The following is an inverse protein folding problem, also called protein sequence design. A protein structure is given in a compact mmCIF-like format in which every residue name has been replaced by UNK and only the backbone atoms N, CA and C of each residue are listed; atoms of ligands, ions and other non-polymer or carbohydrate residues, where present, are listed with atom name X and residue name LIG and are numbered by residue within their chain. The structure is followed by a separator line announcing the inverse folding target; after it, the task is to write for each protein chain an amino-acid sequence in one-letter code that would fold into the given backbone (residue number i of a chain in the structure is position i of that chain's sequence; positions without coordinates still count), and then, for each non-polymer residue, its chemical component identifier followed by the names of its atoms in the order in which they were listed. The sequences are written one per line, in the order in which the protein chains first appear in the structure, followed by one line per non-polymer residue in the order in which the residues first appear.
data_IF_752315735827
#
_entry.id   IF_752315735827
#
_cell.length_a   1.000
_cell.length_b   1.000
_cell.length_c   1.000
_cell.angle_alpha   90.00
_cell.angle_beta   90.00
_cell.angle_gamma   90.00
#
_symmetry.space_group_name_H-M   'P 1'
#
loop_
_entity.id
_entity.type
_entity.pdbx_description
1 polymer ?
#
# COMPACT_ATOMS: atom_id res chain seq x y z
N UNK A 1 -59.48 20.61 -1.89
CA UNK A 1 -60.50 20.03 -1.84
C UNK A 1 -60.90 18.72 -2.75
N UNK A 2 -60.87 17.83 -2.70
CA UNK A 2 -61.36 16.49 -2.29
C UNK A 2 -62.33 16.89 -3.23
N UNK A 3 -62.44 15.71 -4.48
CA UNK A 3 -63.63 14.55 -4.70
C UNK A 3 -63.53 14.18 -5.96
N UNK A 4 -63.21 12.64 -5.90
CA UNK A 4 -63.72 11.67 -6.27
C UNK A 4 -64.76 11.55 -6.67
N UNK A 5 -65.54 10.17 -7.73
CA UNK A 5 -65.34 8.92 -7.94
C UNK A 5 -65.59 9.00 -9.08
N UNK A 6 -65.27 7.61 -9.77
CA UNK A 6 -66.46 6.44 -9.52
C UNK A 6 -65.97 5.20 -10.04
N UNK A 7 -66.13 3.63 -9.20
CA UNK A 7 -66.00 2.58 -10.06
C UNK A 7 -66.88 2.12 -10.54
N UNK A 8 -66.97 1.04 -11.18
CA UNK A 8 -67.01 -0.60 -11.15
C UNK A 8 -66.34 -1.69 -11.90
N UNK A 9 -65.21 -2.62 -11.16
CA UNK A 9 -65.91 -3.79 -11.67
C UNK A 9 -66.48 -4.85 -12.10
N UNK A 10 -65.55 -5.89 -13.07
CA UNK A 10 -65.85 -7.29 -13.04
C UNK A 10 -66.09 -6.95 -14.61
N UNK A 11 -64.89 -8.04 -15.79
CA UNK A 11 -65.46 -9.58 -15.47
C UNK A 11 -64.84 -9.44 -16.42
N UNK A 12 -63.79 -11.61 -16.74
CA UNK A 12 -63.95 -12.28 -17.96
C UNK A 12 -62.74 -11.52 -18.67
N UNK A 13 -61.10 -13.05 -18.74
CA UNK A 13 -61.04 -14.60 -19.18
C UNK A 13 -61.12 -14.57 -20.58
N UNK A 14 -60.35 -14.85 -21.21
CA UNK A 14 -59.52 -15.77 -21.82
C UNK A 14 -58.82 -15.31 -23.09
N UNK A 15 -57.63 -15.46 -23.73
CA UNK A 15 -56.82 -16.21 -24.25
C UNK A 15 -56.63 -15.75 -25.77
N UNK A 16 -55.98 -15.76 -26.67
CA UNK A 16 -55.06 -16.31 -27.47
C UNK A 16 -53.79 -15.65 -27.76
N UNK A 17 -53.22 -16.20 -27.85
CA UNK A 17 -51.41 -15.78 -28.12
C UNK A 17 -51.18 -15.86 -30.03
N UNK A 18 -50.27 -15.10 -29.72
CA UNK A 18 -49.22 -15.00 -31.25
C UNK A 18 -48.08 -14.05 -31.03
N UNK A 19 -47.11 -14.79 -31.09
CA UNK A 19 -45.49 -14.28 -30.76
C UNK A 19 -44.98 -13.32 -31.39
N UNK A 20 -44.20 -12.45 -30.48
CA UNK A 20 -43.09 -12.05 -31.02
C UNK A 20 -41.77 -12.54 -30.20
N UNK A 21 -40.93 -13.40 -30.39
CA UNK A 21 -40.01 -13.87 -29.47
C UNK A 21 -38.76 -12.68 -29.76
N UNK A 22 -38.90 -11.82 -29.14
CA UNK A 22 -37.47 -10.60 -29.09
C UNK A 22 -36.32 -11.76 -28.53
N UNK A 23 -35.03 -12.43 -29.00
CA UNK A 23 -34.08 -12.70 -28.44
C UNK A 23 -33.41 -11.76 -28.43
N UNK A 24 -34.01 -11.29 -26.89
CA UNK A 24 -32.93 -10.42 -26.19
C UNK A 24 -31.62 -11.63 -25.66
N UNK A 25 -30.21 -11.29 -26.33
CA UNK A 25 -29.27 -11.76 -26.12
C UNK A 25 -28.47 -11.49 -24.75
N UNK A 26 -28.35 -12.04 -23.91
CA UNK A 26 -27.81 -11.21 -23.19
C UNK A 26 -26.27 -10.71 -23.22
N UNK A 27 -26.57 -9.50 -23.29
CA UNK A 27 -25.23 -9.28 -23.30
C UNK A 27 -24.20 -9.58 -21.98
N UNK A 28 -22.67 -10.32 -21.83
CA UNK A 28 -22.13 -10.19 -20.86
C UNK A 28 -22.04 -8.65 -20.19
N UNK A 29 -22.42 -8.57 -18.83
CA UNK A 29 -21.81 -7.76 -18.37
C UNK A 29 -20.52 -8.14 -17.97
N UNK A 30 -19.68 -7.62 -18.59
CA UNK A 30 -18.23 -7.85 -18.28
C UNK A 30 -18.23 -7.17 -17.21
N UNK A 31 -17.96 -8.16 -16.03
CA UNK A 31 -17.72 -7.50 -14.98
C UNK A 31 -16.14 -6.91 -14.76
N UNK A 32 -16.55 -5.23 -14.18
CA UNK A 32 -15.44 -4.44 -14.33
C UNK A 32 -14.65 -5.70 -12.77
N UNK A 33 -13.32 -5.74 -13.92
CA UNK A 33 -12.32 -6.43 -12.97
C UNK A 33 -11.91 -4.97 -12.00
N UNK A 34 -12.43 -5.73 -10.24
CA UNK A 34 -12.73 -5.49 -9.67
C UNK A 34 -11.85 -4.38 -9.46
N UNK A 35 -11.14 -3.23 -8.40
CA UNK A 35 -9.96 -2.95 -8.50
C UNK A 35 -9.46 -3.88 -7.19
N UNK A 36 -8.41 -3.84 -7.24
CA UNK A 36 -7.54 -4.44 -6.54
C UNK A 36 -7.90 -4.85 -5.18
N UNK A 37 -8.41 -5.56 -4.66
CA UNK A 37 -8.32 -4.97 -3.18
C UNK A 37 -7.02 -5.07 -2.16
N UNK A 38 -6.84 -4.77 -1.02
CA UNK A 38 -6.13 -3.92 0.09
C UNK A 38 -5.24 -5.46 0.61
N UNK A 39 -5.95 -6.52 0.76
CA UNK A 39 -5.48 -7.82 0.61
C UNK A 39 -4.34 -8.18 -0.31
N UNK A 40 -5.12 -8.00 -1.60
CA UNK A 40 -4.68 -8.57 -2.75
C UNK A 40 -3.26 -7.35 -3.03
N UNK A 41 -3.39 -6.26 -2.67
CA UNK A 41 -2.42 -5.15 -3.21
C UNK A 41 -1.58 -5.44 -2.46
N UNK A 42 -1.26 -6.13 -1.47
CA UNK A 42 -0.02 -6.48 -0.40
C UNK A 42 0.90 -8.11 -0.81
N UNK A 43 -0.26 -8.50 -0.89
CA UNK A 43 -0.25 -10.04 -1.38
C UNK A 43 0.78 -9.58 -3.32
N UNK A 44 0.50 -8.64 -4.24
CA UNK A 44 1.27 -8.65 -5.75
C UNK A 44 2.36 -8.25 -4.72
N UNK A 45 2.27 -7.20 -3.71
CA UNK A 45 3.49 -6.55 -4.04
C UNK A 45 4.95 -7.50 -3.24
N UNK A 46 4.00 -7.86 -2.22
CA UNK A 46 5.03 -9.05 -1.26
C UNK A 46 5.74 -10.16 -2.54
N UNK A 47 4.64 -10.81 -2.97
CA UNK A 47 5.34 -12.10 -4.18
C UNK A 47 6.43 -11.07 -5.07
N UNK A 48 5.94 -9.99 -5.95
CA UNK A 48 7.08 -9.62 -6.51
C UNK A 48 8.54 -9.16 -5.60
N UNK A 49 8.30 -8.88 -5.11
CA UNK A 49 9.57 -8.67 -3.92
C UNK A 49 9.98 -10.28 -3.60
N UNK A 50 9.41 -11.20 -3.48
CA UNK A 50 9.82 -12.52 -3.23
C UNK A 50 10.63 -13.27 -4.70
N UNK A 51 10.05 -12.78 -5.77
CA UNK A 51 10.59 -13.11 -6.52
C UNK A 51 11.76 -12.62 -7.04
N UNK A 52 11.77 -11.39 -7.02
CA UNK A 52 13.44 -11.00 -7.37
C UNK A 52 14.23 -11.53 -6.25
N UNK A 53 14.40 -11.51 -4.71
CA UNK A 53 14.76 -12.09 -4.41
C UNK A 53 15.13 -14.23 -4.57
N UNK A 54 14.20 -14.59 -5.15
CA UNK A 54 14.45 -15.80 -5.48
C UNK A 54 15.44 -16.19 -6.76
N UNK A 55 14.90 -14.92 -7.61
CA UNK A 55 15.87 -14.93 -8.79
C UNK A 55 16.94 -14.14 -9.00
N UNK A 56 17.17 -13.55 -8.05
CA UNK A 56 18.67 -12.95 -7.71
C UNK A 56 19.65 -13.97 -7.81
N UNK A 57 21.16 -13.58 -8.33
CA UNK A 57 22.42 -14.60 -8.44
C UNK A 57 23.15 -14.60 -7.49
N UNK A 58 23.35 -13.74 -6.71
CA UNK A 58 23.72 -13.41 -5.26
C UNK A 58 23.11 -14.12 -4.09
N UNK A 59 23.46 -15.26 -3.37
CA UNK A 59 22.02 -15.31 -2.09
C UNK A 59 22.71 -14.28 -1.24
N UNK A 60 23.12 -14.06 -0.73
CA UNK A 60 24.09 -13.13 0.06
C UNK A 60 24.42 -12.01 0.02
N UNK A 61 24.30 -11.06 -1.02
CA UNK A 61 23.91 -9.74 -1.27
C UNK A 61 22.93 -9.30 -2.18
N UNK A 62 22.15 -8.25 -2.46
CA UNK A 62 21.76 -7.41 -3.48
C UNK A 62 22.13 -6.33 -4.48
N UNK A 63 22.14 -7.23 -5.72
CA UNK A 63 22.98 -6.17 -6.70
C UNK A 63 22.04 -4.99 -6.81
N UNK A 64 22.36 -3.84 -7.27
CA UNK A 64 21.45 -2.88 -8.04
C UNK A 64 20.55 -3.51 -9.24
N UNK A 65 20.44 -4.59 -9.41
CA UNK A 65 19.24 -5.22 -10.53
C UNK A 65 18.39 -5.61 -9.43
N UNK A 66 18.74 -6.33 -8.27
CA UNK A 66 18.00 -6.64 -7.30
C UNK A 66 16.93 -5.88 -6.95
N UNK A 67 17.87 -4.37 -6.17
CA UNK A 67 17.06 -3.35 -5.53
C UNK A 67 16.06 -2.44 -6.46
N UNK A 68 16.40 -2.32 -7.54
CA UNK A 68 15.68 -1.80 -8.88
C UNK A 68 14.55 -2.67 -9.19
N UNK A 69 14.41 -4.21 -9.40
CA UNK A 69 13.05 -4.96 -8.87
C UNK A 69 12.02 -4.62 -7.54
N UNK A 70 13.37 -4.69 -6.63
CA UNK A 70 12.01 -4.98 -5.29
C UNK A 70 11.84 -3.04 -5.43
N UNK A 71 12.03 -1.66 -5.95
CA UNK A 71 11.78 -0.86 -5.50
C UNK A 71 10.44 -0.96 -6.64
N UNK A 72 10.32 -1.55 -8.07
CA UNK A 72 9.31 -1.55 -9.23
C UNK A 72 8.34 -2.13 -8.26
N UNK A 73 8.52 -3.65 -7.45
CA UNK A 73 7.26 -4.14 -6.93
C UNK A 73 7.13 -3.49 -5.93
N UNK A 74 7.48 -2.73 -4.98
CA UNK A 74 6.87 -1.86 -3.64
C UNK A 74 6.28 -0.62 -4.46
N UNK A 75 6.70 0.21 -5.22
CA UNK A 75 6.40 0.72 -5.91
C UNK A 75 5.05 1.24 -6.29
N UNK A 76 4.42 -0.12 -6.68
CA UNK A 76 3.08 -0.12 -7.25
C UNK A 76 2.25 0.13 -6.20
N UNK A 77 2.24 -0.27 -5.27
CA UNK A 77 0.85 -0.19 -4.05
C UNK A 77 1.48 0.81 -2.62
N UNK A 78 3.38 0.95 -2.98
CA UNK A 78 3.28 1.76 -1.65
C UNK A 78 3.12 3.25 -1.78
N UNK A 79 2.91 4.17 -1.16
CA UNK A 79 2.28 5.67 -1.19
C UNK A 79 3.85 6.35 -0.27
N UNK A 80 4.80 6.10 -1.03
CA UNK A 80 5.93 7.12 -0.36
C UNK A 80 5.77 8.49 0.57
N UNK A 81 4.71 8.93 -0.43
CA UNK A 81 4.53 10.59 0.14
C UNK A 81 3.25 10.59 1.32
N UNK A 82 2.38 9.40 1.42
CA UNK A 82 1.61 9.37 2.70
C UNK A 82 2.28 8.77 3.34
N UNK A 83 3.23 7.96 3.28
CA UNK A 83 4.15 7.75 4.15
C UNK A 83 5.43 9.14 4.97
N UNK A 84 5.63 9.64 4.11
CA UNK A 84 6.34 10.64 4.59
C UNK A 84 5.97 11.65 5.39
N UNK A 85 4.75 12.27 4.76
CA UNK A 85 3.86 12.95 5.34
C UNK A 85 3.25 12.59 6.44
N UNK A 86 2.80 11.21 6.87
CA UNK A 86 2.78 10.95 8.58
C UNK A 86 3.81 10.92 9.27
N UNK A 87 5.11 10.20 8.49
CA UNK A 87 6.21 10.81 9.57
C UNK A 87 6.19 11.85 9.78
N UNK A 88 6.60 12.73 9.25
CA UNK A 88 7.00 14.42 9.57
C UNK A 88 5.34 14.67 10.48
N UNK A 89 4.30 14.50 9.65
CA UNK A 89 3.51 14.53 10.83
C UNK A 89 3.24 16.33 10.23
N UNK A 90 3.16 17.32 11.70
CA UNK A 90 2.51 18.68 11.75
C UNK A 90 3.22 19.94 10.56
N UNK A 91 4.70 19.53 11.10
CA UNK A 91 6.15 20.23 9.95
C UNK A 91 5.42 20.18 8.75
N UNK A 92 4.99 18.56 7.92
CA UNK A 92 4.64 18.48 6.52
C UNK A 92 4.17 19.92 5.91
N UNK A 93 2.77 20.32 6.89
CA UNK A 93 2.33 21.56 6.17
C UNK A 93 3.20 22.82 5.70
N UNK A 94 4.53 22.77 6.73
CA UNK A 94 5.69 24.20 6.20
C UNK A 94 6.43 24.16 5.21
N UNK A 95 6.61 23.00 5.05
CA UNK A 95 7.00 22.35 3.66
C UNK A 95 6.74 22.93 2.33
N UNK A 96 7.38 23.85 1.16
CA UNK A 96 7.24 24.24 -0.14
C UNK A 96 6.76 22.80 -0.70
N UNK A 97 6.71 23.09 -2.18
CA UNK A 97 6.43 21.55 -2.92
C UNK A 97 7.84 20.88 -3.35
N UNK A 98 9.11 22.00 -3.21
CA UNK A 98 10.51 21.55 -3.60
C UNK A 98 10.91 20.72 -2.41
N UNK A 99 10.56 21.04 -0.93
CA UNK A 99 10.79 20.47 0.15
C UNK A 99 10.27 18.98 0.41
N UNK A 100 9.13 19.07 0.14
CA UNK A 100 8.24 17.70 -0.13
C UNK A 100 8.97 16.95 -0.78
N UNK A 101 9.03 16.90 -1.62
CA UNK A 101 9.53 16.52 -3.13
C UNK A 101 10.93 15.74 -2.57
N UNK A 102 12.22 16.60 -2.32
CA UNK A 102 12.85 16.43 -1.42
C UNK A 102 13.10 15.37 -0.30
N UNK A 103 12.05 15.53 0.66
CA UNK A 103 11.82 15.04 1.97
C UNK A 103 11.39 13.57 1.35
N UNK A 104 10.18 13.04 0.72
CA UNK A 104 9.77 12.20 -0.24
C UNK A 104 11.37 11.36 -0.69
N UNK A 105 11.82 11.90 -1.60
CA UNK A 105 12.71 11.29 -2.41
C UNK A 105 14.00 11.08 -1.03
N UNK A 106 14.68 11.87 -0.01
CA UNK A 106 15.29 11.11 1.16
C UNK A 106 14.83 10.03 2.07
N UNK A 107 13.18 10.48 2.26
CA UNK A 107 12.83 9.42 3.06
C UNK A 107 12.74 7.64 2.38
N UNK A 108 12.00 7.85 0.82
CA UNK A 108 12.45 6.65 0.40
C UNK A 108 13.75 5.82 0.71
N UNK A 109 15.23 6.89 0.46
CA UNK A 109 16.09 6.33 0.46
C UNK A 109 16.53 5.54 1.66
N UNK A 110 16.41 6.68 2.58
CA UNK A 110 16.40 6.31 4.47
C UNK A 110 15.93 4.68 4.46
N UNK A 111 14.31 4.52 3.76
CA UNK A 111 13.72 3.63 4.12
C UNK A 111 14.43 1.81 3.38
N UNK A 112 15.31 2.17 2.32
CA UNK A 112 15.54 1.56 1.34
C UNK A 112 17.28 0.93 2.35
N UNK A 113 17.96 1.84 2.65
CA UNK A 113 18.74 1.71 3.49
C UNK A 113 18.68 0.78 4.74
N UNK A 114 17.63 1.44 5.56
CA UNK A 114 17.63 0.55 6.65
C UNK A 114 16.74 -0.70 6.71
N UNK A 115 16.15 -1.15 5.89
CA UNK A 115 15.54 -2.11 5.92
C UNK A 115 15.74 -2.94 4.47
N UNK A 116 15.70 -2.34 3.45
CA UNK A 116 16.54 -2.73 2.38
C UNK A 116 17.69 -3.82 2.69
N UNK A 117 18.64 -3.40 2.99
CA UNK A 117 19.29 -4.56 2.92
C UNK A 117 18.94 -5.67 3.79
N UNK A 118 18.07 -5.67 4.98
CA UNK A 118 17.51 -6.94 5.03
C UNK A 118 17.02 -7.73 4.43
N UNK A 119 16.92 -7.65 3.65
CA UNK A 119 15.77 -8.63 2.38
C UNK A 119 17.26 -9.75 1.66
N UNK A 120 18.38 -9.06 1.69
CA UNK A 120 19.95 -9.90 1.63
C UNK A 120 19.40 -11.36 1.95
N UNK A 121 19.27 -11.18 3.67
CA UNK A 121 18.96 -12.48 4.30
C UNK A 121 17.82 -13.27 4.20
N UNK A 122 17.19 -13.36 3.41
CA UNK A 122 16.06 -14.25 2.72
C UNK A 122 16.97 -14.92 2.15
N UNK A 123 15.88 -16.92 3.06
CA UNK A 123 16.35 -17.80 2.73
C UNK A 123 15.69 -18.59 3.01
N UNK A 124 14.05 -18.59 1.96
CA UNK A 124 12.94 -19.01 1.64
C UNK A 124 11.51 -19.00 2.65
N UNK A 125 11.83 -17.70 3.32
CA UNK A 125 10.56 -17.50 4.34
C UNK A 125 9.35 -17.13 3.67
N UNK A 126 8.18 -17.67 3.95
CA UNK A 126 6.87 -17.69 3.47
C UNK A 126 6.14 -16.33 3.94
N UNK A 127 4.73 -15.85 3.42
CA UNK A 127 4.38 -15.37 4.05
C UNK A 127 2.97 -15.69 3.84
N UNK A 128 2.24 -15.81 5.29
CA UNK A 128 0.96 -16.33 5.32
C UNK A 128 -0.41 -15.40 5.97
N UNK A 129 -1.14 -15.16 5.24
CA UNK A 129 -1.63 -14.26 5.08
C UNK A 129 -3.10 -13.88 5.98
N UNK A 130 -3.01 -13.38 6.75
CA UNK A 130 -4.57 -13.37 8.09
C UNK A 130 -5.84 -13.08 7.19
N UNK A 131 -6.24 -12.48 8.42
CA UNK A 131 -7.56 -11.49 8.05
C UNK A 131 -7.51 -9.96 7.02
N UNK A 132 -8.22 -9.67 6.45
CA UNK A 132 -8.57 -7.73 6.13
C UNK A 132 -9.37 -7.07 6.96
N UNK A 133 -9.39 -6.13 7.24
CA UNK A 133 -10.21 -4.91 7.86
C UNK A 133 -10.24 -3.73 7.26
N UNK A 134 -11.30 -3.80 7.01
CA UNK A 134 -11.72 -2.40 6.01
C UNK A 134 -12.91 -1.71 6.45
N UNK A 135 -12.30 0.07 6.93
CA UNK A 135 -13.12 0.34 7.63
C UNK A 135 -13.27 1.80 6.90
N UNK A 136 -14.09 1.87 6.00
CA UNK A 136 -14.17 3.45 5.01
C UNK A 136 -12.99 3.71 4.29
N UNK A 137 -11.76 4.55 4.29
CA UNK A 137 -10.88 4.87 3.53
C UNK A 137 -9.51 4.04 3.91
N UNK A 138 -9.91 3.31 5.01
CA UNK A 138 -8.48 2.73 5.40
C UNK A 138 -8.71 1.18 5.96
N UNK A 139 -7.40 0.52 5.12
CA UNK A 139 -7.79 -0.99 5.77
C UNK A 139 -6.48 -1.63 6.51
N UNK A 140 -6.77 -2.64 6.78
CA UNK A 140 -5.31 -3.68 7.80
C UNK A 140 -5.30 -4.60 7.19
N UNK A 141 -3.98 -5.19 6.68
CA UNK A 141 -3.94 -6.47 6.26
C UNK A 141 -2.96 -7.42 7.38
N UNK A 142 -3.30 -8.27 8.05
CA UNK A 142 -2.33 -9.49 8.72
C UNK A 142 -2.22 -10.08 7.90
N UNK A 143 -0.76 -10.33 8.26
CA UNK A 143 -0.28 -11.61 7.81
C UNK A 143 1.43 -12.00 8.54
N UNK A 144 1.72 -13.49 9.01
CA UNK A 144 2.99 -13.45 9.45
C UNK A 144 4.04 -14.14 8.44
N UNK A 145 5.41 -13.55 8.16
CA UNK A 145 6.74 -13.62 8.11
C UNK A 145 7.11 -15.12 8.45
N UNK A 146 6.99 -16.40 7.92
CA UNK A 146 7.20 -17.83 8.61
C UNK A 146 8.63 -18.29 8.19
N UNK A 147 9.49 -18.18 9.16
CA UNK A 147 10.81 -18.66 8.82
C UNK A 147 11.15 -19.99 9.70
N UNK A 148 10.78 -21.14 9.23
CA UNK A 148 10.61 -22.35 10.01
C UNK A 148 10.13 -22.04 11.13
N UNK A 149 10.30 -22.30 12.71
CA UNK A 149 9.09 -22.64 13.53
C UNK A 149 8.93 -21.15 14.05
N UNK A 150 9.47 -20.01 13.33
CA UNK A 150 9.24 -18.87 14.07
C UNK A 150 8.63 -18.12 12.80
N UNK A 151 7.44 -17.24 13.54
CA UNK A 151 6.95 -16.52 13.00
C UNK A 151 6.37 -15.39 13.54
N UNK A 152 6.87 -14.30 12.13
CA UNK A 152 6.73 -12.97 13.02
C UNK A 152 5.86 -12.25 12.16
N UNK A 153 4.67 -11.78 13.25
CA UNK A 153 3.56 -11.07 12.61
C UNK A 153 4.09 -9.75 11.70
N UNK A 154 3.37 -9.18 10.66
CA UNK A 154 3.46 -8.24 9.85
C UNK A 154 1.84 -7.52 9.55
N UNK A 155 1.91 -6.65 9.75
CA UNK A 155 0.46 -5.46 9.54
C UNK A 155 1.07 -4.56 8.64
N UNK A 156 -0.21 -4.70 7.72
CA UNK A 156 0.02 -3.78 6.64
C UNK A 156 -1.08 -2.81 6.72
N UNK A 157 -0.61 -1.34 6.57
CA UNK A 157 -1.93 -0.45 6.81
C UNK A 157 -2.07 0.60 5.30
N UNK A 158 -3.01 0.56 4.83
CA UNK A 158 -3.74 0.80 3.56
C UNK A 158 -4.65 2.10 3.82
N UNK A 159 -4.30 2.81 3.14
CA UNK A 159 -5.36 3.96 2.35
C UNK A 159 -6.13 3.72 0.76
N UNK A 160 -7.28 3.89 0.98
CA UNK A 160 -8.13 4.23 -0.19
C UNK A 160 -7.67 5.87 -1.30
N UNK A 161 -7.09 5.62 -2.43
CA UNK A 161 -6.58 7.05 -3.23
C UNK A 161 -7.89 6.59 -4.27
N UNK A 162 -7.64 7.76 -5.32
CA UNK A 162 -8.46 7.61 -6.88
C UNK A 162 -7.85 6.51 -6.95
N UNK A 163 -6.72 5.99 -7.28
CA UNK A 163 -5.89 4.89 -7.98
C UNK A 163 -5.70 3.67 -7.07
N UNK A 164 -6.67 3.69 -6.14
CA UNK A 164 -6.85 2.32 -5.58
C UNK A 164 -6.25 2.08 -4.27
N UNK A 165 -6.03 1.32 -3.49
CA UNK A 165 -5.39 0.94 -2.14
C UNK A 165 -3.95 1.34 -2.34
N UNK A 166 -3.51 1.84 -1.51
CA UNK A 166 -1.83 1.81 -0.98
C UNK A 166 -1.67 1.99 0.49
N UNK A 167 -0.31 0.82 0.64
CA UNK A 167 0.30 0.68 1.69
C UNK A 167 0.96 2.41 2.18
N UNK A 168 0.38 2.44 3.88
CA UNK A 168 1.44 4.06 3.97
C UNK A 168 1.91 3.56 5.08
N UNK A 169 1.69 1.89 5.74
CA UNK A 169 2.63 2.23 7.22
C UNK A 169 2.81 0.33 7.07
N UNK A 170 3.80 -0.15 7.77
CA UNK A 170 4.32 -1.60 8.07
C UNK A 170 4.20 -1.63 9.48
N UNK A 171 3.61 -2.89 10.40
CA UNK A 171 3.91 -2.87 11.20
C UNK A 171 4.58 -4.17 11.87
N UNK A 172 5.99 -4.07 12.40
CA UNK A 172 6.72 -6.15 12.06
C UNK A 172 6.76 -5.76 13.84
N UNK A 173 5.76 -7.26 14.62
CA UNK A 173 5.99 -7.42 15.78
C UNK A 173 5.44 -6.17 16.40
N UNK A 174 4.43 -5.25 15.85
CA UNK A 174 3.93 -4.18 16.66
C UNK A 174 4.28 -3.01 16.63
N UNK A 175 5.40 -3.01 15.80
CA UNK A 175 5.92 -1.94 15.89
C UNK A 175 6.01 -1.09 14.71
N UNK A 176 5.51 0.15 14.42
CA UNK A 176 4.95 0.69 13.29
C UNK A 176 6.57 1.36 12.69
N UNK A 177 6.72 1.24 11.45
CA UNK A 177 7.94 2.07 10.96
C UNK A 177 7.71 3.46 10.89
N UNK A 178 6.22 4.04 10.30
CA UNK A 178 6.07 5.34 10.78
C UNK A 178 5.89 6.13 11.91
N UNK A 179 5.36 5.36 13.37
CA UNK A 179 5.86 5.55 14.34
C UNK A 179 6.99 5.95 14.48
N UNK A 180 8.04 5.40 14.78
CA UNK A 180 9.42 5.36 15.23
C UNK A 180 10.06 6.75 14.20
N UNK A 181 9.82 6.57 12.64
CA UNK A 181 10.33 7.61 11.92
C UNK A 181 9.71 8.85 12.41
N UNK A 182 8.21 9.10 12.71
CA UNK A 182 8.03 10.31 13.37
C UNK A 182 8.39 10.50 15.03
N UNK A 183 8.55 9.85 15.84
CA UNK A 183 9.40 10.06 17.01
C UNK A 183 10.66 10.66 16.47
N UNK A 184 11.44 9.92 15.81
CA UNK A 184 13.03 10.22 15.39
C UNK A 184 13.05 11.87 15.08
N UNK A 185 12.21 11.76 13.84
CA UNK A 185 11.55 13.44 13.11
C UNK A 185 11.68 14.40 13.93
N UNK A 186 9.89 14.14 15.04
CA UNK A 186 9.88 15.51 15.72
C UNK A 186 11.05 15.87 16.63
N UNK A 187 12.31 14.46 17.09
CA UNK A 187 12.93 15.26 17.72
C UNK A 187 14.05 16.19 17.08
N UNK A 188 14.56 15.76 16.05
CA UNK A 188 15.32 16.66 15.03
C UNK A 188 15.00 17.70 14.89
N UNK A 189 13.22 17.93 14.24
CA UNK A 189 12.84 19.20 13.75
C UNK A 189 12.56 19.80 15.30
N UNK A 190 12.43 19.90 16.64
CA UNK A 190 12.41 20.13 17.32
C UNK A 190 13.66 20.82 18.16
N UNK A 191 15.09 20.32 17.30
CA UNK A 191 16.25 20.88 17.64
C UNK A 191 16.73 21.81 16.51
N UNK A 192 16.57 21.52 15.59
CA UNK A 192 17.05 22.52 14.08
C UNK A 192 16.45 23.14 12.82
N UNK A 193 15.10 23.18 13.90
CA UNK A 193 14.18 23.55 12.84
C UNK A 193 13.87 22.40 11.68
N UNK A 194 12.99 22.82 10.57
CA UNK A 194 12.93 22.34 9.43
C UNK A 194 14.15 21.93 8.34
N UNK A 195 14.64 23.34 8.14
CA UNK A 195 15.58 23.46 7.61
C UNK A 195 17.01 22.19 7.81
N UNK A 196 17.58 22.51 9.15
CA UNK A 196 18.20 22.03 9.81
C UNK A 196 17.73 20.27 9.73
N UNK A 197 16.85 19.89 9.99
CA UNK A 197 16.25 18.29 10.00
C UNK A 197 16.69 17.84 8.55
N UNK A 198 15.95 18.51 7.09
CA UNK A 198 16.50 18.28 5.49
C UNK A 198 17.87 18.39 5.36
N UNK A 199 18.65 19.15 6.26
CA UNK A 199 20.18 19.24 5.89
C UNK A 199 20.66 18.37 6.60
N UNK A 200 20.27 17.97 7.77
CA UNK A 200 21.03 16.28 8.48
C UNK A 200 20.73 15.02 8.39
N UNK A 201 19.32 15.09 7.81
CA UNK A 201 18.85 13.42 7.15
C UNK A 201 19.73 13.42 5.57
N UNK A 202 19.66 14.88 4.58
CA UNK A 202 20.56 14.77 3.42
C UNK A 202 21.88 13.95 4.23
N UNK A 203 22.56 14.56 4.98
CA UNK A 203 23.94 14.37 5.49
C UNK A 203 23.71 12.60 6.13
N UNK A 204 22.83 12.14 6.65
CA UNK A 204 22.67 10.65 7.18
C UNK A 204 22.48 9.87 5.93
N UNK A 205 21.45 10.13 4.97
CA UNK A 205 21.39 9.31 3.72
C UNK A 205 22.84 9.13 2.98
N UNK A 206 23.60 10.39 2.67
CA UNK A 206 24.83 10.16 1.99
C UNK A 206 25.69 9.38 3.22
N UNK A 207 25.72 9.19 3.76
CA UNK A 207 26.85 8.38 5.11
C UNK A 207 26.50 7.30 4.78
N UNK A 208 25.49 6.96 5.22
CA UNK A 208 24.78 5.64 5.07
C UNK A 208 25.24 4.95 3.33
N UNK A 209 25.33 5.89 2.20
CA UNK A 209 25.24 4.89 1.35
C UNK A 209 26.42 5.07 0.91
N UNK A 210 27.79 5.48 1.46
CA UNK A 210 29.11 5.57 1.86
C UNK A 210 29.30 4.60 2.11
N UNK A 211 28.78 4.13 3.41
CA UNK A 211 29.42 2.96 4.26
C UNK A 211 28.38 1.43 3.51
N UNK A 212 27.22 1.76 2.88
CA UNK A 212 27.30 0.47 1.76
C UNK A 212 27.46 0.08 0.95
N UNK A 213 28.97 0.75 0.29
CA UNK A 213 29.76 0.75 -0.77
C UNK A 213 31.22 0.61 -0.63
N UNK A 214 31.73 -0.15 0.46
CA UNK A 214 32.84 0.09 1.75
C UNK A 214 33.53 -1.29 2.03
#
# INVERSE_FOLDING_TARGET
MLSTKEKPMFKKMLVVMSLLAVMILPFPVQGAAGETGPKQAVEITVNGVIDVLKARADQKSLSEQDREGIRKAVSQYFDFEEMAKRSLAAPWKDLSENQKAEFVGLFQQLLELTYGNRLADFHNQTVEYGEEFIKGRIAIVDSDVVDADKRTPVRYKLVSKEVGWRVYDIQVEGISMISTFRTDFTAAVNKDGVEGFLTDLKARVAGMQTEEKG
#
